data_IF_556893998192
#
_entry.id   IF_556893998192
#
_cell.length_a   1.000
_cell.length_b   1.000
_cell.length_c   1.000
_cell.angle_alpha   90.00
_cell.angle_beta   90.00
_cell.angle_gamma   90.00
#
_symmetry.space_group_name_H-M   'P 1'
#
loop_
_entity.id
_entity.type
_entity.pdbx_description
1 polymer ?
#
# COMPACT_ATOMS: atom_id res chain seq x y z
N UNK A 1 8.71 -37.25 40.36
CA UNK A 1 9.70 -36.66 39.90
C UNK A 1 9.32 -37.10 38.60
N UNK A 2 8.69 -37.02 37.80
CA UNK A 2 8.84 -36.39 36.33
C UNK A 2 8.23 -37.77 35.41
N UNK A 3 7.10 -37.77 34.94
CA UNK A 3 6.95 -38.94 34.00
C UNK A 3 6.48 -37.72 32.87
N UNK A 4 6.67 -37.33 31.32
CA UNK A 4 6.75 -36.97 30.68
C UNK A 4 5.37 -37.67 29.53
N UNK A 5 4.07 -37.57 29.15
CA UNK A 5 3.01 -38.11 28.10
C UNK A 5 3.46 -37.13 27.33
N UNK A 6 3.42 -37.66 26.12
CA UNK A 6 3.46 -37.23 24.61
C UNK A 6 2.13 -38.12 24.65
N UNK A 7 1.14 -37.67 24.12
CA UNK A 7 -0.22 -37.98 23.79
C UNK A 7 -0.38 -37.85 22.04
N UNK A 8 -0.45 -38.84 21.18
CA UNK A 8 -0.71 -38.65 19.35
C UNK A 8 -1.44 -39.17 19.67
N UNK A 9 -2.85 -38.48 19.71
CA UNK A 9 -4.14 -38.79 18.90
C UNK A 9 -4.65 -38.70 17.79
N UNK A 10 -5.02 -40.69 17.34
CA UNK A 10 -5.45 -40.63 15.53
C UNK A 10 -7.12 -40.02 16.00
N UNK A 11 -8.00 -39.14 15.34
CA UNK A 11 -9.30 -38.76 14.75
C UNK A 11 -9.16 -38.64 13.30
N UNK A 12 -10.20 -39.32 12.34
CA UNK A 12 -10.15 -39.62 11.22
C UNK A 12 -11.32 -37.66 10.88
N UNK A 13 -10.29 -37.13 9.75
CA UNK A 13 -10.99 -36.25 8.88
C UNK A 13 -11.02 -34.82 10.07
N UNK A 14 -10.26 -34.00 9.93
CA UNK A 14 -10.10 -32.43 9.07
C UNK A 14 -8.48 -32.02 9.44
N UNK A 15 -8.17 -31.71 8.21
CA UNK A 15 -6.23 -31.78 8.13
C UNK A 15 -6.31 -30.47 8.88
N UNK A 16 -4.87 -30.74 9.24
CA UNK A 16 -3.45 -29.53 9.47
C UNK A 16 -3.40 -28.94 11.06
N UNK A 17 -2.74 -29.57 11.55
CA UNK A 17 -1.39 -29.46 12.00
C UNK A 17 -1.48 -27.67 13.09
N UNK A 18 -1.43 -27.53 14.12
CA UNK A 18 -0.49 -26.87 15.23
C UNK A 18 -0.61 -24.99 14.80
N UNK A 19 -1.66 -24.35 14.85
CA UNK A 19 -0.70 -22.75 15.59
C UNK A 19 -1.79 -21.81 15.12
N UNK A 20 -2.82 -21.75 16.30
CA UNK A 20 -3.54 -20.59 16.09
C UNK A 20 -2.91 -19.21 16.87
N UNK A 21 -2.48 -18.30 16.51
CA UNK A 21 -1.63 -17.06 16.88
C UNK A 21 -0.54 -16.62 16.59
N UNK A 22 0.26 -16.59 15.46
CA UNK A 22 1.28 -15.53 15.06
C UNK A 22 1.15 -15.47 13.39
N UNK A 23 0.38 -13.96 13.52
CA UNK A 23 0.62 -13.36 12.14
C UNK A 23 1.84 -13.11 11.58
N UNK A 24 1.89 -14.10 10.70
CA UNK A 24 3.53 -14.37 10.31
C UNK A 24 3.07 -14.36 8.90
N UNK A 25 2.38 -13.49 7.99
CA UNK A 25 2.28 -13.58 6.69
C UNK A 25 3.09 -13.27 5.76
N UNK A 26 3.74 -14.73 5.24
CA UNK A 26 4.44 -14.70 4.26
C UNK A 26 4.59 -13.44 3.53
N UNK A 27 5.48 -12.87 3.07
CA UNK A 27 5.14 -11.80 1.79
C UNK A 27 3.86 -11.26 1.36
N UNK A 28 3.20 -10.50 1.97
CA UNK A 28 1.73 -9.74 2.28
C UNK A 28 2.45 -8.20 2.35
N UNK A 29 2.05 -7.52 0.73
CA UNK A 29 1.93 -6.05 1.42
C UNK A 29 0.39 -6.00 2.20
N UNK A 30 0.74 -5.22 3.00
CA UNK A 30 -0.11 -4.87 4.21
C UNK A 30 0.01 -3.17 4.90
N UNK A 31 -1.46 -2.54 5.07
CA UNK A 31 -1.16 -1.24 5.14
C UNK A 31 -0.83 -1.27 6.85
N UNK A 32 -0.32 -0.09 7.51
CA UNK A 32 -0.28 0.35 8.66
C UNK A 32 -0.89 0.50 9.64
N UNK A 33 -1.64 -0.36 10.88
CA UNK A 33 -2.73 -0.28 11.48
C UNK A 33 -2.23 1.29 12.61
N UNK A 34 -2.89 2.44 12.01
CA UNK A 34 -3.08 3.59 12.76
C UNK A 34 -2.58 4.47 11.69
N UNK A 35 -2.13 5.66 12.58
CA UNK A 35 -1.67 6.86 12.07
C UNK A 35 0.21 6.71 11.42
N UNK A 36 0.13 7.49 10.31
CA UNK A 36 1.58 7.04 9.53
C UNK A 36 1.87 8.36 9.19
N UNK A 37 1.26 9.53 8.74
CA UNK A 37 1.98 10.74 8.89
C UNK A 37 1.03 11.91 9.33
N UNK A 38 1.41 12.58 9.63
CA UNK A 38 0.46 14.10 9.87
C UNK A 38 -0.86 13.89 10.64
N UNK A 39 -0.99 13.20 11.50
CA UNK A 39 -2.34 12.45 12.46
C UNK A 39 -3.00 11.68 11.32
N UNK A 40 -2.50 11.28 10.45
CA UNK A 40 -3.63 10.12 9.19
C UNK A 40 -3.57 8.97 9.10
N UNK A 41 -4.52 8.45 8.65
CA UNK A 41 -4.01 7.01 8.17
C UNK A 41 -4.07 6.77 7.07
N UNK A 42 -3.02 5.54 6.20
CA UNK A 42 -3.31 5.41 4.95
C UNK A 42 -4.66 5.89 3.95
N UNK A 43 -5.41 5.78 4.48
CA UNK A 43 -6.87 5.58 3.47
C UNK A 43 -6.56 7.73 3.62
N UNK A 44 -6.78 7.93 4.81
CA UNK A 44 -6.74 9.48 4.99
C UNK A 44 -5.36 10.17 3.98
N UNK A 45 -4.55 9.98 3.76
CA UNK A 45 -3.34 10.51 3.44
C UNK A 45 -3.25 10.38 2.16
N UNK A 46 -3.92 9.05 1.13
CA UNK A 46 -3.88 8.74 -0.23
C UNK A 46 -5.31 9.51 -0.83
N UNK A 47 -6.22 9.96 0.21
CA UNK A 47 -7.70 10.51 -0.55
C UNK A 47 -7.18 11.62 -0.50
N UNK A 48 -6.17 12.54 0.41
CA UNK A 48 -6.12 13.70 0.45
C UNK A 48 -4.47 13.93 -1.19
N UNK A 49 -3.79 13.06 -0.83
CA UNK A 49 -3.07 13.56 -2.40
C UNK A 49 -2.29 12.04 -2.62
N UNK A 50 -2.70 11.15 -3.71
CA UNK A 50 -1.89 10.11 -3.82
C UNK A 50 -0.88 10.12 -4.50
N UNK A 51 -0.38 10.78 -4.91
CA UNK A 51 0.98 11.28 -5.00
C UNK A 51 1.90 10.72 -4.14
N UNK A 52 1.45 10.97 -3.07
CA UNK A 52 2.43 10.54 -1.66
C UNK A 52 2.60 9.04 -2.10
N UNK A 53 2.54 8.18 -2.55
CA UNK A 53 2.54 6.71 -3.12
C UNK A 53 4.06 6.67 -3.43
N UNK A 54 4.58 7.61 -4.51
CA UNK A 54 6.30 7.87 -4.80
C UNK A 54 6.79 7.65 -3.68
N UNK A 55 6.64 8.45 -2.78
CA UNK A 55 7.45 8.48 -1.41
C UNK A 55 8.06 7.02 -1.25
N UNK A 56 8.97 6.42 -0.88
CA UNK A 56 9.17 4.83 -0.80
C UNK A 56 8.59 4.81 0.63
N UNK A 57 8.92 5.46 1.41
CA UNK A 57 8.19 5.32 3.54
C UNK A 57 6.83 5.08 3.36
N UNK A 58 6.18 5.67 3.00
CA UNK A 58 4.96 5.65 2.42
C UNK A 58 4.00 4.66 1.81
N UNK A 59 5.40 4.13 0.25
CA UNK A 59 4.67 3.51 -0.27
C UNK A 59 4.60 2.14 0.73
N UNK A 60 5.82 1.52 1.13
CA UNK A 60 5.80 0.62 1.98
C UNK A 60 5.06 0.37 3.66
N UNK A 61 4.39 1.34 4.06
CA UNK A 61 3.70 1.63 5.09
C UNK A 61 2.42 1.54 4.53
N UNK A 62 2.06 2.01 3.45
CA UNK A 62 0.89 2.34 3.22
C UNK A 62 0.85 1.51 2.02
N UNK A 63 0.99 0.10 1.52
CA UNK A 63 1.17 -0.46 0.21
C UNK A 63 0.63 -0.98 -0.20
N UNK A 64 -0.86 -1.60 0.69
CA UNK A 64 -1.56 -2.11 0.03
C UNK A 64 -3.11 -0.62 -0.37
N UNK A 65 -3.11 0.18 0.26
CA UNK A 65 -4.13 1.59 -0.09
C UNK A 65 -3.17 2.31 -1.76
N UNK A 66 -2.02 2.06 -1.41
CA UNK A 66 -0.93 2.39 -2.79
C UNK A 66 -1.49 1.72 -3.95
N UNK A 67 -1.31 0.75 -3.84
CA UNK A 67 -1.61 -0.68 -4.88
C UNK A 67 -3.18 -0.04 -5.50
N UNK A 68 -3.98 -0.15 -4.81
CA UNK A 68 -5.25 0.33 -4.62
C UNK A 68 -5.50 1.69 -5.39
N UNK A 69 -4.94 2.44 -5.41
CA UNK A 69 -4.97 3.51 -5.80
C UNK A 69 -4.32 3.61 -7.30
N UNK A 70 -3.60 2.33 -7.54
CA UNK A 70 -3.04 2.38 -8.98
C UNK A 70 -3.85 2.94 -10.17
N UNK A 71 -2.77 3.85 -10.99
CA UNK A 71 -3.69 4.34 -12.81
C UNK A 71 -3.56 3.42 -13.55
N UNK A 72 -2.08 2.54 -13.37
CA UNK A 72 -1.58 1.78 -14.34
C UNK A 72 -0.89 2.69 -15.72
N UNK A 73 -1.17 3.61 -15.46
CA UNK A 73 -0.40 4.95 -16.27
C UNK A 73 1.40 4.68 -15.53
N UNK A 74 2.26 4.13 -16.81
CA UNK A 74 3.58 4.17 -16.66
C UNK A 74 3.91 6.29 -16.52
N UNK A 75 4.67 6.37 -15.26
CA UNK A 75 5.04 7.33 -14.80
C UNK A 75 4.20 8.44 -13.93
N UNK A 76 3.16 7.87 -14.40
CA UNK A 76 1.99 8.59 -13.41
C UNK A 76 0.99 6.99 -12.50
N UNK A 77 2.03 6.57 -12.17
CA UNK A 77 1.16 5.03 -11.74
C UNK A 77 0.32 5.36 -10.19
N UNK A 78 0.64 6.27 -9.36
CA UNK A 78 -0.47 7.02 -8.75
C UNK A 78 -0.47 8.43 -8.80
N UNK A 79 -0.91 8.66 -10.24
CA UNK A 79 -1.61 9.63 -10.29
C UNK A 79 -0.06 10.94 -10.64
N UNK A 80 -0.78 12.47 -10.72
CA UNK A 80 0.30 13.10 -10.52
C UNK A 80 0.80 13.24 -8.92
N UNK A 81 2.28 13.50 -9.69
CA UNK A 81 3.92 13.65 -8.32
C UNK A 81 3.54 15.09 -7.75
N UNK A 82 2.99 16.07 -8.38
CA UNK A 82 2.59 17.32 -7.78
C UNK A 82 1.24 17.60 -7.29
N UNK A 83 1.08 18.48 -6.36
CA UNK A 83 -0.34 18.97 -6.07
C UNK A 83 -0.47 20.56 -7.01
N UNK A 84 -1.98 20.47 -7.34
CA UNK A 84 -2.23 21.61 -7.88
C UNK A 84 -1.86 21.80 -9.59
N UNK A 85 -1.24 21.09 -10.12
CA UNK A 85 -1.62 20.60 -11.29
C UNK A 85 -2.50 20.89 -11.91
N UNK A 86 -2.46 21.99 -13.11
CA UNK A 86 -3.43 22.60 -13.83
C UNK A 86 -3.42 22.60 -15.14
N UNK A 87 -4.07 21.66 -16.05
CA UNK A 87 -3.95 21.36 -17.20
C UNK A 87 -4.01 22.84 -18.55
N UNK A 88 -4.20 23.71 -17.97
CA UNK A 88 -3.92 24.93 -18.87
C UNK A 88 -1.99 25.34 -18.82
N UNK A 89 -1.53 24.97 -17.93
CA UNK A 89 -0.52 25.19 -16.94
C UNK A 89 0.29 24.34 -17.97
N UNK A 90 0.27 23.16 -18.21
CA UNK A 90 1.16 21.96 -18.90
C UNK A 90 2.25 22.63 -19.55
N UNK A 91 2.59 23.35 -20.87
CA UNK A 91 3.16 23.57 -21.52
C UNK A 91 4.46 24.57 -20.85
N UNK A 92 3.89 24.91 -19.56
CA UNK A 92 4.58 26.11 -18.70
C UNK A 92 5.56 25.16 -17.36
N UNK A 93 4.90 23.72 -17.60
CA UNK A 93 5.91 23.21 -16.38
C UNK A 93 7.30 23.04 -16.80
N UNK A 94 8.25 22.91 -15.46
CA UNK A 94 9.87 22.75 -16.10
C UNK A 94 10.23 21.48 -16.21
N UNK A 95 9.13 20.40 -15.76
CA UNK A 95 9.24 19.38 -15.60
C UNK A 95 7.80 18.33 -15.82
N UNK A 96 7.59 17.94 -17.29
CA UNK A 96 6.27 17.24 -17.46
C UNK A 96 5.86 16.39 -16.53
N UNK A 97 6.85 16.02 -15.93
CA UNK A 97 6.51 14.48 -14.92
C UNK A 97 6.15 14.67 -13.68
N UNK A 98 5.62 15.57 -13.21
CA UNK A 98 5.16 16.10 -11.90
C UNK A 98 3.68 16.19 -12.55
N UNK A 99 3.06 16.94 -13.53
CA UNK A 99 1.76 16.72 -13.91
C UNK A 99 0.79 15.82 -14.45
N UNK A 100 1.77 14.57 -14.88
CA UNK A 100 1.80 13.87 -15.79
C UNK A 100 0.75 12.72 -16.02
N UNK A 101 -0.80 12.91 -15.11
CA UNK A 101 -2.09 12.83 -14.81
C UNK A 101 -2.28 13.93 -15.55
N UNK A 102 -2.56 14.78 -14.91
CA UNK A 102 -3.08 16.65 -15.11
C UNK A 102 -3.05 16.66 -17.31
N UNK A 103 -1.26 16.48 -17.36
CA UNK A 103 -1.41 16.73 -18.71
C UNK A 103 -1.12 15.74 -19.83
N UNK A 104 -1.68 14.94 -19.73
CA UNK A 104 -1.88 14.03 -20.42
C UNK A 104 -2.67 13.75 -20.60
N UNK A 105 -3.94 13.78 -20.00
CA UNK A 105 -5.64 14.16 -20.16
C UNK A 105 -5.68 15.75 -21.10
N UNK A 106 -4.55 16.18 -21.54
CA UNK A 106 -4.43 16.94 -22.47
C UNK A 106 -3.14 17.60 -23.78
N UNK A 107 -3.09 16.10 -24.07
CA UNK A 107 -2.49 15.94 -25.11
C UNK A 107 -2.87 14.69 -26.14
#
# INVERSE_FOLDING_TARGET
MDTLTVTVVTVLCIFISSSEVYSQNAGGCIDASGIVQDGQTCVQLITSFSGICYDTIINNMCCQTCNNNGTGIQGCEFGDHAQNCNVNLCSQYPDPTLCCGTCKASQ
#
